data_IF_165991661694
#
_entry.id   IF_165991661694
#
_cell.length_a   1.000
_cell.length_b   1.000
_cell.length_c   1.000
_cell.angle_alpha   90.00
_cell.angle_beta   90.00
_cell.angle_gamma   90.00
#
_symmetry.space_group_name_H-M   'P 1'
#
loop_
_entity.id
_entity.type
_entity.pdbx_description
1 polymer ?
2 non-polymer ?
3 non-polymer ?
4 non-polymer ?
5 non-polymer ?
6 water ?
#
# COMPACT_ATOMS: atom_id res chain seq x y z
N UNK A 3 -17.28 -19.99 -5.05
CA UNK A 3 -16.62 -18.69 -5.16
C UNK A 3 -15.13 -18.88 -5.45
N UNK A 4 -14.67 -18.34 -6.59
CA UNK A 4 -13.26 -18.37 -6.97
C UNK A 4 -12.45 -17.79 -5.82
N UNK A 5 -11.25 -18.32 -5.56
CA UNK A 5 -10.97 -18.67 -4.15
C UNK A 5 -11.29 -17.62 -3.07
N UNK A 6 -10.73 -16.42 -3.06
CA UNK A 6 -11.40 -15.28 -2.43
C UNK A 6 -11.43 -13.96 -3.22
N UNK A 7 -12.61 -13.52 -3.67
CA UNK A 7 -12.62 -12.14 -4.18
C UNK A 7 -12.50 -11.11 -3.04
N UNK A 8 -12.89 -11.48 -1.83
CA UNK A 8 -12.97 -10.55 -0.70
C UNK A 8 -11.66 -10.37 0.05
N UNK A 9 -11.17 -9.14 0.09
CA UNK A 9 -10.03 -8.81 0.94
C UNK A 9 -10.52 -8.67 2.38
N UNK A 10 -9.58 -8.47 3.31
CA UNK A 10 -9.91 -8.25 4.72
C UNK A 10 -10.58 -9.43 5.43
N UNK A 11 -10.89 -10.48 4.69
CA UNK A 11 -11.45 -11.70 5.25
C UNK A 11 -12.97 -11.80 5.27
N UNK A 12 -13.65 -11.03 4.42
CA UNK A 12 -15.09 -11.13 4.30
C UNK A 12 -15.47 -12.42 3.60
N UNK A 13 -16.56 -13.05 4.05
CA UNK A 13 -17.01 -14.28 3.42
C UNK A 13 -17.86 -14.00 2.17
N UNK A 14 -17.66 -14.81 1.14
CA UNK A 14 -18.28 -14.57 -0.16
C UNK A 14 -19.33 -15.61 -0.54
N UNK A 15 -20.50 -15.14 -0.96
CA UNK A 15 -21.52 -16.03 -1.52
C UNK A 15 -21.83 -15.60 -2.95
N UNK A 16 -22.10 -16.57 -3.83
CA UNK A 16 -22.51 -16.26 -5.20
C UNK A 16 -23.97 -15.84 -5.28
N UNK A 22 -22.47 -12.14 -10.05
CA UNK A 22 -21.91 -13.48 -9.87
C UNK A 22 -21.53 -13.76 -8.41
N UNK A 23 -20.74 -12.86 -7.80
CA UNK A 23 -20.33 -13.01 -6.40
C UNK A 23 -20.64 -11.76 -5.55
N UNK A 24 -20.96 -11.98 -4.28
CA UNK A 24 -21.16 -10.89 -3.33
C UNK A 24 -20.57 -11.28 -1.96
N UNK A 25 -20.01 -10.30 -1.26
CA UNK A 25 -19.23 -10.55 -0.06
C UNK A 25 -19.88 -10.03 1.23
N UNK A 26 -19.95 -10.88 2.25
CA UNK A 26 -20.36 -10.43 3.58
C UNK A 26 -19.16 -9.78 4.25
N UNK A 27 -19.30 -8.50 4.58
CA UNK A 27 -18.19 -7.75 5.16
C UNK A 27 -18.24 -7.76 6.68
N UNK A 28 -17.14 -8.21 7.31
CA UNK A 28 -17.02 -8.24 8.77
C UNK A 28 -17.10 -6.83 9.37
N UNK A 29 -17.05 -6.74 10.70
CA UNK A 29 -17.26 -5.44 11.35
C UNK A 29 -16.09 -4.51 11.01
N UNK A 30 -16.40 -3.38 10.39
CA UNK A 30 -15.37 -2.42 10.04
C UNK A 30 -14.99 -2.25 8.56
N UNK A 31 -15.52 -3.10 7.67
CA UNK A 31 -15.13 -3.03 6.26
C UNK A 31 -16.28 -2.89 5.24
N UNK A 32 -15.94 -2.47 4.02
CA UNK A 32 -16.92 -2.00 3.05
C UNK A 32 -16.46 -2.22 1.60
N UNK A 33 -17.41 -2.19 0.66
CA UNK A 33 -17.15 -2.25 -0.78
C UNK A 33 -16.13 -1.18 -1.20
N UNK A 34 -15.29 -1.49 -2.20
CA UNK A 34 -15.25 -2.77 -2.95
C UNK A 34 -14.58 -3.92 -2.19
N UNK A 35 -15.16 -5.11 -2.29
CA UNK A 35 -14.55 -6.35 -1.78
C UNK A 35 -13.98 -6.27 -0.36
N UNK A 36 -14.69 -5.60 0.54
CA UNK A 36 -14.26 -5.42 1.93
C UNK A 36 -12.90 -4.74 2.06
N UNK A 37 -12.57 -3.86 1.11
CA UNK A 37 -11.32 -3.11 1.18
C UNK A 37 -11.43 -1.73 1.83
N UNK A 38 -12.65 -1.26 2.04
CA UNK A 38 -12.86 0.12 2.53
C UNK A 38 -13.08 0.28 4.04
N UNK A 39 -13.45 1.51 4.43
CA UNK A 39 -13.46 1.95 5.83
C UNK A 39 -14.85 2.29 6.43
N UNK A 40 -15.12 1.81 7.64
CA UNK A 40 -16.25 2.33 8.41
C UNK A 40 -15.68 3.09 9.60
N UNK A 41 -16.43 4.07 10.09
CA UNK A 41 -15.89 4.98 11.10
C UNK A 41 -16.83 5.28 12.26
N UNK A 42 -16.33 6.08 13.20
CA UNK A 42 -17.17 6.88 14.09
C UNK A 42 -16.44 8.17 14.38
N UNK A 43 -17.03 8.99 15.26
CA UNK A 43 -16.66 10.39 15.42
C UNK A 43 -15.16 10.68 15.52
N UNK A 44 -14.43 9.86 16.28
CA UNK A 44 -13.02 10.16 16.50
C UNK A 44 -12.16 9.92 15.27
N UNK A 45 -12.69 9.14 14.31
CA UNK A 45 -11.94 8.87 13.08
C UNK A 45 -11.59 10.14 12.31
N UNK A 46 -12.62 10.94 12.01
CA UNK A 46 -12.38 12.32 11.62
C UNK A 46 -11.67 12.96 12.82
N UNK A 47 -10.72 13.86 12.54
CA UNK A 47 -9.80 14.47 13.52
C UNK A 47 -8.59 13.59 13.79
N UNK A 48 -8.66 12.35 13.31
CA UNK A 48 -7.46 11.53 13.23
C UNK A 48 -6.77 11.90 11.89
N UNK A 49 -5.45 12.08 11.92
CA UNK A 49 -4.69 12.55 10.74
C UNK A 49 -4.83 11.61 9.55
N UNK A 50 -5.12 12.18 8.39
CA UNK A 50 -5.18 11.38 7.16
C UNK A 50 -3.79 11.26 6.60
N UNK A 51 -3.46 10.09 6.09
CA UNK A 51 -2.27 9.98 5.26
C UNK A 51 -2.76 10.13 3.83
N UNK A 52 -1.99 10.84 3.01
CA UNK A 52 -2.32 10.87 1.59
C UNK A 52 -1.79 9.55 1.01
N UNK A 53 -2.05 9.33 -0.27
CA UNK A 53 -1.67 8.05 -0.85
C UNK A 53 -0.17 7.88 -1.03
N UNK A 54 0.22 6.70 -1.48
CA UNK A 54 1.63 6.48 -1.86
C UNK A 54 1.98 7.25 -3.14
N UNK A 55 0.96 7.70 -3.88
CA UNK A 55 1.19 8.49 -5.08
C UNK A 55 1.04 9.99 -4.87
N UNK A 56 0.71 10.41 -3.66
CA UNK A 56 0.70 11.85 -3.41
C UNK A 56 1.56 12.13 -2.21
N UNK A 57 2.40 13.18 -2.30
CA UNK A 57 2.67 13.81 -3.60
C UNK A 57 3.40 12.83 -4.56
N UNK A 58 3.30 13.07 -5.87
CA UNK A 58 3.84 12.14 -6.86
C UNK A 58 5.29 11.82 -6.58
N UNK A 59 5.58 10.55 -6.32
CA UNK A 59 6.98 10.17 -6.12
C UNK A 59 7.78 10.12 -7.43
N UNK A 60 7.11 10.06 -8.59
CA UNK A 60 7.78 9.82 -9.87
C UNK A 60 8.33 11.08 -10.52
N UNK A 61 9.58 10.99 -10.99
CA UNK A 61 10.22 12.12 -11.64
C UNK A 61 10.06 12.02 -13.15
N UNK A 62 10.51 13.04 -13.86
CA UNK A 62 10.61 12.99 -15.31
C UNK A 62 9.33 12.62 -16.04
N UNK A 63 8.20 12.82 -15.39
CA UNK A 63 6.93 12.67 -16.04
C UNK A 63 6.44 11.26 -15.94
N UNK A 64 6.95 10.51 -14.97
CA UNK A 64 6.45 9.17 -14.74
C UNK A 64 5.02 9.17 -14.23
N UNK A 65 4.39 8.01 -14.27
CA UNK A 65 3.03 7.88 -13.76
C UNK A 65 3.03 6.94 -12.58
N UNK A 66 2.62 7.44 -11.44
CA UNK A 66 2.49 6.62 -10.24
C UNK A 66 1.22 5.75 -10.29
N UNK A 67 1.41 4.47 -9.99
CA UNK A 67 0.29 3.52 -9.94
C UNK A 67 0.35 2.70 -8.66
N UNK A 68 -0.77 2.58 -7.98
CA UNK A 68 -0.92 1.64 -6.87
C UNK A 68 -0.63 0.23 -7.33
N UNK A 69 0.21 -0.48 -6.58
CA UNK A 69 0.62 -1.82 -6.96
C UNK A 69 1.05 -2.66 -5.75
N UNK A 70 1.21 -3.96 -5.93
CA UNK A 70 1.75 -4.76 -4.85
C UNK A 70 3.24 -4.68 -5.08
N UNK A 71 3.90 -3.87 -4.25
CA UNK A 71 5.27 -3.51 -4.51
C UNK A 71 6.00 -3.41 -3.20
N UNK A 72 7.10 -4.13 -3.12
CA UNK A 72 8.01 -4.05 -2.00
C UNK A 72 9.35 -3.58 -2.50
N UNK A 73 9.94 -2.62 -1.81
CA UNK A 73 11.33 -2.29 -2.02
C UNK A 73 12.02 -2.95 -0.84
N UNK A 74 12.75 -4.03 -1.12
CA UNK A 74 13.34 -4.82 -0.07
C UNK A 74 12.24 -5.49 0.73
N UNK A 75 12.24 -5.28 2.05
CA UNK A 75 11.20 -5.83 2.91
C UNK A 75 10.11 -4.81 3.28
N UNK A 76 10.18 -3.63 2.68
CA UNK A 76 9.18 -2.59 2.90
C UNK A 76 8.06 -2.60 1.84
N UNK A 77 6.81 -2.64 2.25
CA UNK A 77 5.72 -2.56 1.28
C UNK A 77 5.55 -1.09 0.90
N UNK A 78 5.80 -0.76 -0.36
CA UNK A 78 5.64 0.63 -0.77
C UNK A 78 4.31 0.87 -1.51
N UNK A 79 3.67 -0.20 -1.96
CA UNK A 79 2.36 -0.13 -2.59
C UNK A 79 2.19 0.67 -3.88
N UNK A 80 3.28 1.01 -4.56
CA UNK A 80 3.14 1.67 -5.86
C UNK A 80 4.30 1.31 -6.76
N UNK A 81 4.15 1.55 -8.06
CA UNK A 81 5.26 1.56 -9.00
C UNK A 81 5.21 2.81 -9.86
N UNK A 82 6.36 3.21 -10.41
CA UNK A 82 6.40 4.33 -11.35
C UNK A 82 6.52 3.81 -12.76
N UNK A 83 5.60 4.22 -13.62
CA UNK A 83 5.68 3.92 -15.05
C UNK A 83 6.43 5.06 -15.73
N UNK A 84 7.59 4.73 -16.27
CA UNK A 84 8.47 5.74 -16.85
C UNK A 84 8.19 6.00 -18.32
N UNK A 85 8.35 7.25 -18.75
CA UNK A 85 8.28 7.56 -20.19
C UNK A 85 9.52 7.00 -20.91
N UNK A 86 9.48 6.93 -22.24
CA UNK A 86 10.63 6.46 -23.00
C UNK A 86 11.83 7.28 -22.63
N UNK A 87 12.97 6.62 -22.47
CA UNK A 87 14.20 7.27 -22.15
C UNK A 87 14.58 7.34 -20.67
N UNK A 88 13.64 7.00 -19.76
CA UNK A 88 13.93 7.05 -18.33
C UNK A 88 13.70 5.72 -17.61
N UNK A 89 14.43 5.54 -16.51
CA UNK A 89 14.21 4.40 -15.65
C UNK A 89 14.66 4.68 -14.23
N UNK A 90 14.70 3.64 -13.41
CA UNK A 90 14.86 3.83 -11.99
C UNK A 90 13.53 3.71 -11.27
N UNK A 91 13.59 3.33 -10.00
CA UNK A 91 12.38 3.12 -9.23
C UNK A 91 11.46 4.34 -9.29
N UNK A 92 12.05 5.54 -9.24
CA UNK A 92 11.33 6.82 -9.42
C UNK A 92 11.42 7.50 -10.77
N UNK A 93 11.94 6.80 -11.78
CA UNK A 93 12.22 7.40 -13.09
C UNK A 93 13.27 8.52 -13.00
N UNK A 94 14.23 8.41 -12.09
CA UNK A 94 15.13 9.53 -11.86
C UNK A 94 16.26 9.54 -12.89
N UNK A 95 16.45 8.42 -13.56
CA UNK A 95 17.60 8.25 -14.40
C UNK A 95 17.29 8.47 -15.86
N UNK A 96 17.98 9.42 -16.46
CA UNK A 96 18.03 9.44 -17.89
C UNK A 96 18.90 8.26 -18.35
N UNK A 97 18.31 7.35 -19.13
CA UNK A 97 18.97 6.11 -19.53
C UNK A 97 20.19 6.41 -20.37
N UNK A 98 21.33 5.75 -20.16
CA UNK A 98 22.47 6.15 -20.98
C UNK A 98 22.46 5.37 -22.29
N UNK A 99 22.13 6.05 -23.36
CA UNK A 99 21.98 5.33 -24.61
C UNK A 99 23.32 5.17 -25.28
N UNK A 100 24.35 5.71 -24.64
CA UNK A 100 25.71 5.52 -25.09
C UNK A 100 26.32 4.24 -24.54
N UNK A 101 25.75 3.66 -23.48
CA UNK A 101 26.31 2.41 -22.90
C UNK A 101 26.53 1.29 -23.93
N UNK A 102 25.61 1.09 -24.85
CA UNK A 102 25.67 -0.02 -25.80
C UNK A 102 26.50 0.36 -27.02
N UNK A 103 27.16 1.52 -26.94
CA UNK A 103 28.12 1.95 -27.96
C UNK A 103 27.60 1.98 -29.38
N UNK A 104 26.59 2.83 -29.65
CA UNK A 104 25.91 2.85 -30.95
C UNK A 104 26.75 3.45 -32.09
N UNK A 105 27.66 4.35 -31.77
CA UNK A 105 28.53 4.94 -32.79
C UNK A 105 29.69 4.01 -33.14
N UNK A 106 29.80 3.63 -34.41
CA UNK A 106 30.77 2.64 -34.80
C UNK A 106 32.07 3.30 -35.24
N UNK A 107 33.08 2.47 -35.52
CA UNK A 107 34.32 2.93 -36.10
C UNK A 107 34.94 4.08 -35.33
N UNK A 108 34.85 4.02 -34.01
CA UNK A 108 35.50 5.01 -33.18
C UNK A 108 34.77 6.34 -33.07
N UNK A 109 33.49 6.36 -33.40
CA UNK A 109 32.72 7.58 -33.28
C UNK A 109 32.48 7.90 -31.83
N UNK A 110 32.22 9.17 -31.53
CA UNK A 110 31.89 9.60 -30.18
C UNK A 110 30.37 9.87 -29.99
N UNK A 111 29.79 9.15 -29.03
CA UNK A 111 28.37 9.21 -28.68
C UNK A 111 28.08 10.39 -27.76
N UNK A 112 26.95 11.06 -28.00
CA UNK A 112 26.42 12.04 -27.06
C UNK A 112 24.99 11.63 -26.71
N UNK A 113 24.67 11.70 -25.43
CA UNK A 113 23.40 11.18 -24.93
C UNK A 113 22.28 12.22 -24.97
N UNK A 114 21.10 11.82 -25.45
CA UNK A 114 19.92 12.71 -25.51
C UNK A 114 18.74 11.98 -24.91
N UNK A 115 17.68 12.66 -24.54
CA UNK A 115 16.49 11.95 -24.07
C UNK A 115 15.94 10.96 -25.12
N UNK A 116 15.87 9.69 -24.75
CA UNK A 116 15.47 8.58 -25.63
C UNK A 116 16.17 8.60 -27.00
N UNK A 117 17.41 9.04 -27.03
CA UNK A 117 18.14 9.15 -28.27
C UNK A 117 19.62 9.44 -28.01
N UNK A 118 20.41 9.49 -29.07
CA UNK A 118 21.85 9.76 -28.98
C UNK A 118 22.24 10.39 -30.30
N UNK A 119 23.40 11.02 -30.37
CA UNK A 119 23.95 11.43 -31.65
C UNK A 119 25.45 11.10 -31.74
N UNK A 120 25.99 11.10 -32.96
CA UNK A 120 27.36 10.66 -33.16
C UNK A 120 28.20 11.71 -33.87
N UNK A 121 29.40 11.96 -33.34
CA UNK A 121 30.44 12.64 -34.08
C UNK A 121 31.42 11.62 -34.61
N UNK A 122 31.71 11.73 -35.91
CA UNK A 122 32.46 10.72 -36.62
C UNK A 122 33.90 11.13 -36.81
N UNK A 123 34.82 10.22 -36.48
CA UNK A 123 36.24 10.37 -36.80
C UNK A 123 36.37 10.41 -38.31
N UNK A 124 37.37 11.11 -38.81
CA UNK A 124 37.45 11.44 -40.23
C UNK A 124 37.25 10.28 -41.17
N UNK A 125 36.51 10.55 -42.25
CA UNK A 125 36.25 9.59 -43.33
C UNK A 125 35.12 8.62 -42.99
N UNK A 126 34.73 8.58 -41.73
CA UNK A 126 33.56 7.80 -41.41
C UNK A 126 32.44 8.78 -41.36
N UNK A 127 31.28 8.32 -41.77
CA UNK A 127 30.17 9.20 -41.82
C UNK A 127 28.90 8.37 -41.69
N UNK A 128 27.77 9.05 -41.69
CA UNK A 128 26.52 8.39 -41.41
C UNK A 128 26.08 8.71 -39.99
N UNK A 129 24.81 8.49 -39.76
CA UNK A 129 24.16 8.70 -38.48
C UNK A 129 24.88 7.95 -37.34
N UNK A 130 25.25 6.71 -37.62
CA UNK A 130 26.01 5.90 -36.68
C UNK A 130 27.53 5.83 -36.93
N UNK A 131 28.01 6.62 -37.88
CA UNK A 131 29.39 6.53 -38.39
C UNK A 131 29.63 5.21 -39.09
N UNK A 132 28.55 4.59 -39.56
CA UNK A 132 28.65 3.28 -40.16
C UNK A 132 29.34 3.24 -41.53
N UNK A 133 29.47 4.37 -42.21
CA UNK A 133 30.01 4.36 -43.58
C UNK A 133 31.41 4.91 -43.63
N UNK A 134 32.30 4.24 -44.35
CA UNK A 134 33.61 4.81 -44.60
C UNK A 134 33.60 5.65 -45.88
N UNK B 3 -1.43 -22.51 -13.19
CA UNK B 3 -1.70 -21.09 -12.92
C UNK B 3 -3.17 -20.69 -13.14
N UNK B 4 -4.06 -21.17 -12.24
CA UNK B 4 -5.44 -20.66 -12.06
C UNK B 4 -5.19 -19.22 -11.72
N UNK B 5 -6.18 -18.29 -11.80
CA UNK B 5 -6.03 -16.96 -12.45
C UNK B 5 -4.62 -16.33 -12.27
N UNK B 6 -4.35 -15.03 -12.27
CA UNK B 6 -2.91 -14.72 -12.19
C UNK B 6 -2.21 -14.68 -10.81
N UNK B 7 -1.27 -15.61 -10.54
CA UNK B 7 -0.38 -15.43 -9.37
C UNK B 7 0.61 -14.26 -9.47
N UNK B 8 1.12 -13.99 -10.66
CA UNK B 8 2.24 -13.05 -10.80
C UNK B 8 1.77 -11.60 -11.00
N UNK B 9 2.06 -10.77 -10.02
CA UNK B 9 1.69 -9.36 -10.05
C UNK B 9 2.52 -8.61 -11.08
N UNK B 10 2.01 -7.44 -11.48
CA UNK B 10 2.72 -6.55 -12.39
C UNK B 10 2.93 -7.08 -13.82
N UNK B 11 2.06 -8.02 -14.23
CA UNK B 11 2.09 -8.54 -15.59
C UNK B 11 2.98 -9.76 -15.81
N UNK B 12 3.27 -10.48 -14.73
CA UNK B 12 4.10 -11.66 -14.83
C UNK B 12 3.36 -12.82 -15.47
N UNK B 13 4.04 -13.54 -16.36
CA UNK B 13 3.45 -14.71 -17.00
C UNK B 13 3.80 -15.96 -16.20
N UNK B 14 2.81 -16.81 -15.93
CA UNK B 14 3.04 -17.95 -15.05
C UNK B 14 2.97 -19.31 -15.75
N UNK B 15 3.99 -20.12 -15.49
CA UNK B 15 4.04 -21.49 -15.97
C UNK B 15 3.97 -22.47 -14.80
N UNK B 16 2.95 -23.34 -14.78
CA UNK B 16 2.76 -24.40 -13.78
C UNK B 16 3.94 -25.37 -13.66
N UNK B 23 2.66 -22.31 -8.73
CA UNK B 23 3.18 -22.27 -10.09
C UNK B 23 4.15 -21.10 -10.23
N UNK B 24 5.27 -21.31 -10.91
CA UNK B 24 6.34 -20.31 -10.98
C UNK B 24 6.10 -19.22 -12.03
N UNK B 25 6.41 -17.98 -11.65
CA UNK B 25 6.15 -16.80 -12.49
C UNK B 25 7.41 -16.31 -13.21
N UNK B 26 7.30 -16.09 -14.51
CA UNK B 26 8.35 -15.36 -15.23
C UNK B 26 8.01 -13.88 -15.13
N UNK B 27 8.90 -13.13 -14.47
CA UNK B 27 8.60 -11.75 -14.13
C UNK B 27 8.87 -10.81 -15.30
N UNK B 28 8.07 -9.73 -15.39
CA UNK B 28 8.33 -8.64 -16.34
C UNK B 28 9.65 -7.95 -15.98
N UNK B 29 10.21 -7.20 -16.93
CA UNK B 29 11.49 -6.54 -16.72
C UNK B 29 11.44 -5.53 -15.57
N UNK B 30 12.37 -5.67 -14.62
CA UNK B 30 12.49 -4.73 -13.53
C UNK B 30 11.91 -5.20 -12.20
N UNK B 31 11.18 -6.32 -12.24
CA UNK B 31 10.53 -6.87 -11.05
C UNK B 31 10.99 -8.30 -10.73
N UNK B 32 11.30 -8.55 -9.46
CA UNK B 32 11.66 -9.89 -9.00
C UNK B 32 10.60 -10.46 -8.03
N UNK B 33 10.78 -11.70 -7.59
CA UNK B 33 9.81 -12.38 -6.74
C UNK B 33 10.00 -12.02 -5.25
N UNK B 34 9.02 -12.34 -4.37
CA UNK B 34 7.82 -13.19 -4.47
C UNK B 34 6.77 -12.73 -5.47
N UNK B 35 6.37 -13.64 -6.37
CA UNK B 35 5.29 -13.38 -7.33
C UNK B 35 5.37 -12.04 -8.07
N UNK B 36 6.58 -11.66 -8.47
CA UNK B 36 6.85 -10.42 -9.20
C UNK B 36 6.42 -9.15 -8.44
N UNK B 37 6.35 -9.27 -7.12
CA UNK B 37 6.00 -8.14 -6.24
C UNK B 37 7.19 -7.25 -5.88
N UNK B 38 8.34 -7.87 -5.63
CA UNK B 38 9.55 -7.14 -5.30
C UNK B 38 10.13 -6.44 -6.53
N UNK B 39 10.79 -5.30 -6.34
CA UNK B 39 11.38 -4.58 -7.47
C UNK B 39 12.89 -4.36 -7.30
N UNK B 40 13.64 -4.86 -8.29
CA UNK B 40 15.10 -4.81 -8.32
C UNK B 40 15.59 -3.41 -8.64
N UNK B 41 16.71 -3.01 -8.05
CA UNK B 41 17.23 -1.66 -8.19
C UNK B 41 18.44 -1.51 -9.10
N UNK B 42 18.31 -0.65 -10.11
CA UNK B 42 19.44 -0.22 -10.93
C UNK B 42 20.34 0.73 -10.14
N UNK B 43 21.56 0.94 -10.62
CA UNK B 43 22.57 1.70 -9.89
C UNK B 43 22.04 3.02 -9.29
N UNK B 44 21.19 3.70 -10.03
CA UNK B 44 20.72 5.02 -9.61
C UNK B 44 19.81 4.99 -8.40
N UNK B 45 19.26 3.81 -8.08
CA UNK B 45 18.16 3.72 -7.12
C UNK B 45 18.55 4.07 -5.69
N UNK B 46 19.80 3.81 -5.34
CA UNK B 46 20.38 4.27 -4.08
C UNK B 46 20.38 5.77 -4.16
N UNK B 47 20.45 6.44 -3.02
CA UNK B 47 20.43 7.91 -2.97
C UNK B 47 19.07 8.50 -3.35
N UNK B 48 18.13 7.66 -3.80
CA UNK B 48 16.73 8.05 -3.80
C UNK B 48 16.18 7.81 -2.38
N UNK B 49 15.33 8.73 -1.89
CA UNK B 49 14.76 8.55 -0.55
C UNK B 49 13.93 7.26 -0.45
N UNK B 50 14.19 6.47 0.59
CA UNK B 50 13.38 5.29 0.86
C UNK B 50 12.07 5.72 1.47
N UNK B 51 11.03 4.94 1.26
CA UNK B 51 9.81 5.14 2.02
C UNK B 51 9.80 4.18 3.19
N UNK B 52 9.68 4.73 4.40
CA UNK B 52 9.33 3.91 5.54
C UNK B 52 7.92 3.46 5.18
N UNK B 53 7.59 2.22 5.48
CA UNK B 53 6.33 1.68 5.00
C UNK B 53 5.11 2.35 5.63
N UNK B 54 3.94 1.80 5.34
CA UNK B 54 2.70 2.32 5.93
C UNK B 54 2.64 2.06 7.44
N UNK B 55 3.40 1.08 7.93
CA UNK B 55 3.40 0.80 9.36
C UNK B 55 4.54 1.46 10.14
N UNK B 56 5.46 2.10 9.43
CA UNK B 56 6.57 2.79 10.08
C UNK B 56 6.50 4.27 9.75
N UNK B 57 6.39 5.11 10.78
CA UNK B 57 6.25 4.73 12.19
C UNK B 57 4.86 4.16 12.47
N UNK B 58 4.70 3.43 13.58
CA UNK B 58 3.46 2.76 13.91
C UNK B 58 2.31 3.75 13.93
N UNK B 59 1.36 3.62 13.00
CA UNK B 59 0.18 4.50 13.01
C UNK B 59 -0.86 4.14 14.11
N UNK B 60 -0.77 2.93 14.66
CA UNK B 60 -1.77 2.40 15.59
C UNK B 60 -1.55 2.86 17.02
N UNK B 61 -2.60 3.37 17.66
CA UNK B 61 -2.48 3.78 19.06
C UNK B 61 -2.89 2.65 20.00
N UNK B 62 -2.76 2.93 21.30
CA UNK B 62 -3.28 2.05 22.35
C UNK B 62 -2.89 0.57 22.25
N UNK B 63 -1.73 0.31 21.66
CA UNK B 63 -1.21 -1.05 21.62
C UNK B 63 -1.76 -1.85 20.47
N UNK B 64 -2.28 -1.17 19.44
CA UNK B 64 -2.78 -1.83 18.25
C UNK B 64 -1.66 -2.46 17.42
N UNK B 65 -2.04 -3.34 16.51
CA UNK B 65 -1.07 -3.97 15.64
C UNK B 65 -1.31 -3.57 14.20
N UNK B 66 -0.34 -2.88 13.62
CA UNK B 66 -0.39 -2.53 12.20
C UNK B 66 -0.10 -3.75 11.30
N UNK B 67 -1.02 -4.04 10.40
CA UNK B 67 -0.82 -5.08 9.40
C UNK B 67 -1.01 -4.47 8.02
N UNK B 68 -0.11 -4.74 7.09
CA UNK B 68 -0.36 -4.27 5.73
C UNK B 68 -1.58 -4.97 5.15
N UNK B 69 -2.33 -4.26 4.33
CA UNK B 69 -3.57 -4.80 3.84
C UNK B 69 -4.05 -4.06 2.59
N UNK B 70 -5.15 -4.54 2.02
CA UNK B 70 -5.70 -3.86 0.87
C UNK B 70 -6.76 -3.03 1.48
N UNK B 71 -6.45 -1.75 1.66
CA UNK B 71 -7.29 -0.89 2.46
C UNK B 71 -7.29 0.49 1.85
N UNK B 72 -8.49 1.01 1.68
CA UNK B 72 -8.67 2.37 1.25
C UNK B 72 -9.40 3.09 2.36
N UNK B 73 -8.98 4.32 2.62
CA UNK B 73 -9.78 5.22 3.41
C UNK B 73 -10.33 6.21 2.41
N UNK B 74 -11.63 6.09 2.10
CA UNK B 74 -12.19 6.85 1.00
C UNK B 74 -11.56 6.39 -0.31
N UNK B 75 -10.94 7.33 -1.02
CA UNK B 75 -10.29 7.06 -2.30
C UNK B 75 -8.78 6.92 -2.18
N UNK B 76 -8.28 7.02 -0.96
CA UNK B 76 -6.85 6.85 -0.73
C UNK B 76 -6.50 5.39 -0.40
N UNK B 77 -5.47 4.86 -1.03
CA UNK B 77 -5.07 3.51 -0.68
C UNK B 77 -4.06 3.68 0.45
N UNK B 78 -4.45 3.31 1.66
CA UNK B 78 -3.57 3.45 2.80
C UNK B 78 -2.67 2.24 3.02
N UNK B 79 -3.10 1.09 2.50
CA UNK B 79 -2.28 -0.13 2.51
C UNK B 79 -2.03 -0.80 3.85
N UNK B 80 -2.81 -0.46 4.88
CA UNK B 80 -2.69 -1.12 6.19
C UNK B 80 -4.02 -1.06 6.93
N UNK B 81 -4.13 -1.88 7.97
CA UNK B 81 -5.19 -1.76 8.95
C UNK B 81 -4.60 -1.91 10.35
N UNK B 82 -5.32 -1.40 11.34
CA UNK B 82 -4.90 -1.51 12.72
C UNK B 82 -5.74 -2.57 13.42
N UNK B 83 -5.09 -3.58 13.98
CA UNK B 83 -5.79 -4.56 14.79
C UNK B 83 -5.78 -4.05 16.22
N UNK B 84 -6.97 -3.77 16.74
CA UNK B 84 -7.11 -3.13 18.06
C UNK B 84 -7.18 -4.16 19.18
N UNK B 85 -6.63 -3.84 20.36
CA UNK B 85 -6.82 -4.71 21.52
C UNK B 85 -8.26 -4.66 22.02
N UNK B 86 -8.66 -5.63 22.82
CA UNK B 86 -9.99 -5.63 23.39
C UNK B 86 -10.14 -4.31 24.12
N UNK B 87 -11.24 -3.61 23.86
CA UNK B 87 -11.50 -2.34 24.49
C UNK B 87 -11.34 -1.09 23.63
N UNK B 88 -10.70 -1.20 22.47
CA UNK B 88 -10.50 -0.04 21.60
C UNK B 88 -11.00 -0.26 20.17
N UNK B 89 -11.36 0.83 19.50
CA UNK B 89 -11.66 0.81 18.06
C UNK B 89 -11.30 2.13 17.40
N UNK B 90 -11.70 2.30 16.14
CA UNK B 90 -11.23 3.43 15.35
C UNK B 90 -10.13 2.96 14.41
N UNK B 91 -9.96 3.62 13.28
CA UNK B 91 -8.97 3.18 12.31
C UNK B 91 -7.59 3.11 12.92
N UNK B 92 -7.28 4.03 13.82
CA UNK B 92 -6.00 4.01 14.54
C UNK B 92 -6.03 3.42 15.95
N UNK B 93 -7.17 2.83 16.33
CA UNK B 93 -7.40 2.33 17.68
C UNK B 93 -7.34 3.48 18.71
N UNK B 94 -7.67 4.68 18.28
CA UNK B 94 -7.50 5.85 19.13
C UNK B 94 -8.61 5.99 20.17
N UNK B 95 -9.71 5.29 19.93
CA UNK B 95 -10.89 5.43 20.75
C UNK B 95 -11.02 4.35 21.80
N UNK B 96 -11.12 4.79 23.05
CA UNK B 96 -11.50 3.89 24.10
C UNK B 96 -13.01 3.71 24.00
N UNK B 97 -13.42 2.48 23.73
CA UNK B 97 -14.82 2.15 23.42
C UNK B 97 -15.68 2.48 24.61
N UNK B 98 -16.82 3.14 24.42
CA UNK B 98 -17.56 3.52 25.61
C UNK B 98 -18.47 2.39 25.98
N UNK B 99 -18.10 1.69 27.03
CA UNK B 99 -18.85 0.51 27.43
C UNK B 99 -20.14 0.92 28.15
N UNK B 100 -20.32 2.22 28.39
CA UNK B 100 -21.52 2.73 29.03
C UNK B 100 -22.61 3.06 28.02
N UNK B 101 -22.25 3.15 26.74
CA UNK B 101 -23.21 3.55 25.70
C UNK B 101 -24.44 2.59 25.60
N UNK B 102 -24.28 1.34 26.02
CA UNK B 102 -25.40 0.39 26.04
C UNK B 102 -26.09 0.32 27.39
N UNK B 103 -25.75 1.23 28.30
CA UNK B 103 -26.41 1.30 29.61
C UNK B 103 -26.52 -0.03 30.33
N UNK B 104 -25.37 -0.59 30.74
CA UNK B 104 -25.29 -1.88 31.41
C UNK B 104 -25.77 -1.86 32.86
N UNK B 105 -25.86 -0.68 33.45
CA UNK B 105 -26.29 -0.54 34.85
C UNK B 105 -27.80 -0.38 34.89
N UNK B 106 -28.50 -1.28 35.59
CA UNK B 106 -29.95 -1.28 35.54
C UNK B 106 -30.52 -0.41 36.66
N UNK B 107 -31.85 -0.28 36.65
CA UNK B 107 -32.60 0.37 37.73
C UNK B 107 -32.09 1.76 38.10
N UNK B 108 -31.66 2.52 37.11
CA UNK B 108 -31.16 3.85 37.38
C UNK B 108 -29.72 3.92 37.90
N UNK B 109 -28.93 2.86 37.69
CA UNK B 109 -27.57 2.87 38.18
C UNK B 109 -26.71 3.81 37.36
N UNK B 110 -25.60 4.27 37.93
CA UNK B 110 -24.68 5.14 37.19
C UNK B 110 -23.40 4.40 36.75
N UNK B 111 -23.11 4.50 35.46
CA UNK B 111 -22.06 3.73 34.82
C UNK B 111 -20.77 4.53 34.72
N UNK B 112 -19.67 3.88 35.06
CA UNK B 112 -18.34 4.44 34.90
C UNK B 112 -17.52 3.58 33.92
N UNK B 113 -16.94 4.24 32.94
CA UNK B 113 -16.26 3.53 31.85
C UNK B 113 -14.82 3.18 32.24
N UNK B 114 -14.40 1.96 31.93
CA UNK B 114 -13.05 1.45 32.23
C UNK B 114 -12.56 0.78 30.96
N UNK B 115 -11.26 0.60 30.80
CA UNK B 115 -10.78 -0.17 29.64
C UNK B 115 -11.38 -1.59 29.61
N UNK B 116 -12.07 -1.91 28.52
CA UNK B 116 -12.68 -3.22 28.32
C UNK B 116 -13.62 -3.62 29.46
N UNK B 117 -14.16 -2.64 30.15
CA UNK B 117 -14.99 -2.93 31.31
C UNK B 117 -15.74 -1.66 31.74
N UNK B 118 -16.56 -1.78 32.77
CA UNK B 118 -17.33 -0.68 33.32
C UNK B 118 -17.62 -1.03 34.76
N UNK B 119 -18.00 -0.05 35.57
CA UNK B 119 -18.51 -0.35 36.90
C UNK B 119 -19.82 0.42 37.16
N UNK B 120 -20.57 0.00 38.19
CA UNK B 120 -21.86 0.66 38.49
C UNK B 120 -21.97 1.19 39.92
N UNK B 121 -22.51 2.39 40.03
CA UNK B 121 -23.02 2.90 41.31
C UNK B 121 -24.52 2.75 41.31
N UNK B 122 -25.02 2.09 42.34
CA UNK B 122 -26.44 1.76 42.44
C UNK B 122 -27.19 2.76 43.28
N UNK B 123 -28.36 3.21 42.80
CA UNK B 123 -29.21 4.07 43.63
C UNK B 123 -29.73 3.28 44.82
N UNK B 124 -30.47 3.94 45.70
CA UNK B 124 -30.85 3.35 46.97
C UNK B 124 -31.62 2.04 46.87
N UNK B 125 -31.12 1.03 47.55
CA UNK B 125 -31.76 -0.27 47.56
C UNK B 125 -31.78 -0.89 46.18
N UNK B 126 -30.65 -0.83 45.51
CA UNK B 126 -30.36 -1.73 44.43
C UNK B 126 -28.92 -2.21 44.62
N UNK B 127 -28.67 -3.45 44.27
CA UNK B 127 -27.40 -4.06 44.56
C UNK B 127 -27.02 -4.88 43.36
N UNK B 128 -25.79 -5.36 43.38
CA UNK B 128 -25.29 -6.16 42.30
C UNK B 128 -24.33 -5.35 41.47
N UNK B 129 -23.48 -6.05 40.73
CA UNK B 129 -22.48 -5.43 39.90
C UNK B 129 -23.15 -4.56 38.83
N UNK B 130 -24.28 -5.02 38.33
CA UNK B 130 -25.09 -4.30 37.37
C UNK B 130 -26.27 -3.54 37.98
N UNK B 131 -26.29 -3.47 39.31
CA UNK B 131 -27.44 -2.91 40.04
C UNK B 131 -28.71 -3.71 39.80
N UNK B 132 -28.55 -4.97 39.43
CA UNK B 132 -29.68 -5.82 39.06
C UNK B 132 -30.57 -6.30 40.21
N UNK B 133 -30.15 -6.16 41.46
CA UNK B 133 -30.94 -6.67 42.57
C UNK B 133 -31.60 -5.58 43.37
N UNK B 134 -32.81 -5.84 43.89
CA UNK B 134 -33.41 -4.91 44.83
C UNK B 134 -33.16 -5.34 46.28
X LIG C 1 -5.23 13.78 4.74
X LIG C 1 -6.37 14.77 4.45
X LIG C 1 -5.89 15.90 3.54
X LIG C 1 -4.63 16.55 4.09
X LIG C 1 -3.53 15.50 4.24
X LIG C 1 -2.25 16.10 4.84
X LIG C 1 -8.69 14.54 3.52
X LIG C 1 -9.88 13.89 4.15
X LIG C 1 -7.49 14.04 3.85
X LIG C 1 -6.90 16.92 3.42
X LIG C 1 -4.92 17.19 5.34
X LIG C 1 -3.98 14.41 5.05
X LIG C 1 -2.38 17.50 5.15
X LIG C 1 -8.84 15.46 2.72
X LIG D 1 16.23 10.81 -32.25
X LIG D 1 17.01 10.90 -33.56
X LIG D 1 16.29 10.30 -34.78
X LIG D 1 15.48 9.05 -34.44
X LIG D 1 14.72 9.19 -33.12
X LIG D 1 13.99 7.92 -32.71
X LIG D 1 18.56 12.59 -34.36
X LIG D 1 19.75 12.48 -33.43
X LIG D 1 17.37 12.29 -33.83
X LIG D 1 17.26 9.98 -35.76
X LIG D 1 14.59 8.80 -35.51
X LIG D 1 15.61 9.54 -32.08
X LIG D 1 14.75 6.77 -33.05
X LIG D 1 18.68 12.94 -35.53
X LIG E 1 1.40 7.81 -17.07
X LIG E 1 1.01 9.05 -17.87
X LIG E 1 2.25 9.88 -18.23
X LIG E 1 3.29 8.99 -18.86
X LIG E 1 3.60 7.78 -17.98
X LIG E 1 4.63 6.84 -18.63
X LIG E 1 0.19 9.86 -17.06
X LIG E 1 1.91 10.84 -19.19
X LIG E 1 2.69 8.55 -20.05
X LIG E 1 2.40 7.05 -17.76
X LIG F 1 19.42 9.37 -22.62
X LIG G 1 13.97 4.67 4.19
X LIG G 1 15.37 4.65 4.80
X LIG G 1 15.48 5.14 6.26
X LIG G 1 14.48 6.22 6.64
X LIG G 1 13.10 5.88 6.08
X LIG G 1 12.11 6.99 6.45
X LIG G 1 16.97 2.99 4.06
X LIG G 1 17.34 1.53 4.03
X LIG G 1 15.88 3.29 4.75
X LIG G 1 16.81 5.62 6.50
X LIG G 1 14.92 7.52 6.20
X LIG G 1 13.18 5.77 4.67
X LIG G 1 11.55 7.57 5.27
X LIG G 1 17.61 3.86 3.51
X LIG H 1 -14.22 -5.89 34.97
X LIG H 1 -14.75 -6.45 36.30
X LIG H 1 -14.59 -7.96 36.45
X LIG H 1 -15.00 -8.69 35.18
X LIG H 1 -14.22 -8.12 34.00
X LIG H 1 -14.52 -8.81 32.67
X LIG H 1 -14.87 -5.12 38.33
X LIG H 1 -15.16 -5.89 39.59
X LIG H 1 -14.12 -5.77 37.43
X LIG H 1 -15.37 -8.39 37.55
X LIG H 1 -14.79 -10.08 35.31
X LIG H 1 -14.50 -6.74 33.85
X LIG H 1 -13.60 -8.34 31.71
X LIG H 1 -15.30 -3.97 38.14
X LIG I 1 -1.01 -7.24 17.38
X LIG I 1 -0.17 -7.50 18.63
X LIG I 1 -0.56 -6.52 19.73
X LIG I 1 -2.05 -6.64 19.98
X LIG I 1 -2.83 -6.36 18.69
X LIG I 1 -4.32 -6.57 18.89
X LIG I 1 1.19 -7.21 18.37
X LIG I 1 0.15 -6.87 20.88
X LIG I 1 -2.19 -7.99 20.36
X LIG I 1 -2.40 -7.24 17.67
X LIG J 1 -13.97 1.70 27.91
#
# INVERSE_FOLDING_TARGET
>A
DICDPNPCENGGICLPGLADGSFSCECPDGFTDPNCSSVVEVASDEEEPTSAGPCTPNPCHNGGTCEISEAYRGDTFIGYVCKCPRGFNGIHCQHNINECEVEPCKNGGICTDLVANYSCECPGEFMGRNCQYKGGGHHHHHH
>B
DICDPNPCENGGICLPGLADGSFSCECPDGFTDPNCSSVVEVASDEEEPTSAGPCTPNPCHNGGTCEISEAYRGDTFIGYVCKCPRGFNGIHCQHNINECEVEPCKNGGICTDLVANYSCECPGEFMGRNCQYKGGGHHHHHH
>C hetero
1 NGA C1 C2 C3 C4 C5 C6 C7 C8 N2 O3 O4 O5 O6 O7
>D hetero
1 NAG C1 C2 C3 C4 C5 C6 C7 C8 N2 O3 O4 O5 O6 O7
>E hetero
1 FUC C1 C2 C3 C4 C5 C6 O2 O3 O4 O5
>F hetero
1 CA CA
>G hetero
1 NGA C1 C2 C3 C4 C5 C6 C7 C8 N2 O3 O4 O5 O6 O7
>H hetero
1 NAG C1 C2 C3 C4 C5 C6 C7 C8 N2 O3 O4 O5 O6 O7
>I hetero
1 FUC C1 C2 C3 C4 C5 C6 O2 O3 O4 O5
>J hetero
1 CA CA
#
